data_IF_449610733567
#
_entry.id   IF_449610733567
#
_cell.length_a   1.000
_cell.length_b   1.000
_cell.length_c   1.000
_cell.angle_alpha   90.00
_cell.angle_beta   90.00
_cell.angle_gamma   90.00
#
_symmetry.space_group_name_H-M   'P 1'
#
loop_
_entity.id
_entity.type
_entity.pdbx_description
1 polymer ?
#
# COMPACT_ATOMS: atom_id res chain seq x y z
N UNK A 1 -17.67 29.68 -2.02
CA UNK A 1 -18.06 29.25 -0.03
C UNK A 1 -16.73 30.41 0.58
N UNK A 2 -16.79 30.34 1.79
CA UNK A 2 -16.05 31.19 3.06
C UNK A 2 -15.63 30.06 3.60
N UNK A 3 -14.88 29.90 3.67
CA UNK A 3 -13.80 28.87 4.43
C UNK A 3 -13.62 29.99 5.87
N UNK A 4 -14.81 29.13 6.91
CA UNK A 4 -14.67 29.05 8.14
C UNK A 4 -13.48 28.72 9.03
N UNK A 5 -12.47 29.61 9.35
CA UNK A 5 -10.94 29.52 10.47
C UNK A 5 -11.28 29.40 11.93
N UNK A 6 -11.17 28.05 12.48
CA UNK A 6 -11.20 27.63 14.06
C UNK A 6 -9.67 27.94 14.43
N UNK A 7 -9.22 28.54 15.05
CA UNK A 7 -8.19 28.32 15.77
C UNK A 7 -8.13 27.80 16.93
N UNK A 8 -7.14 26.50 17.28
CA UNK A 8 -7.33 25.89 18.70
C UNK A 8 -5.50 26.32 19.05
N UNK A 9 -5.20 26.27 20.21
CA UNK A 9 -4.46 26.29 21.00
C UNK A 9 -3.88 25.26 22.13
N UNK A 10 -2.85 24.64 22.33
CA UNK A 10 -2.85 23.45 22.89
C UNK A 10 -1.15 23.78 23.74
N UNK A 11 -1.48 23.24 24.86
CA UNK A 11 0.29 23.11 25.33
C UNK A 11 0.72 21.99 25.56
N UNK A 12 2.76 21.87 25.43
CA UNK A 12 2.52 20.72 25.51
C UNK A 12 3.07 19.95 26.34
N UNK A 13 2.53 18.86 26.86
CA UNK A 13 3.07 18.44 28.02
C UNK A 13 4.58 17.77 28.14
N UNK A 14 4.61 16.90 27.02
CA UNK A 14 6.15 16.66 26.86
C UNK A 14 6.63 16.50 25.49
N UNK A 15 7.93 16.10 25.02
CA UNK A 15 8.13 16.13 23.90
C UNK A 15 9.23 14.67 23.68
N UNK A 16 8.88 14.15 22.79
CA UNK A 16 9.68 13.12 23.00
C UNK A 16 10.03 12.73 21.80
N UNK A 17 11.68 12.76 21.49
CA UNK A 17 12.15 12.67 20.01
C UNK A 17 11.88 11.11 19.48
N UNK A 18 11.92 11.30 18.13
CA UNK A 18 11.88 9.85 17.09
C UNK A 18 12.94 10.00 16.00
N UNK A 19 13.95 10.75 16.14
CA UNK A 19 15.26 10.65 15.20
C UNK A 19 14.38 11.27 13.79
N UNK A 20 15.57 11.75 12.92
CA UNK A 20 15.10 11.75 11.68
C UNK A 20 14.27 13.40 11.73
N UNK A 21 14.30 14.42 12.49
CA UNK A 21 14.11 15.40 12.77
C UNK A 21 12.22 15.25 13.22
N UNK A 22 11.76 14.00 13.47
CA UNK A 22 10.65 13.97 14.02
C UNK A 22 10.26 14.06 15.68
N UNK A 23 9.43 14.53 16.04
CA UNK A 23 8.97 14.98 17.44
C UNK A 23 7.74 14.36 17.80
N UNK A 24 7.29 13.66 18.66
CA UNK A 24 5.54 13.94 19.14
C UNK A 24 5.80 14.26 20.62
N UNK A 25 4.89 15.71 20.29
CA UNK A 25 4.58 16.66 21.60
C UNK A 25 3.07 16.23 22.31
N UNK A 26 3.08 15.47 23.16
CA UNK A 26 2.15 15.14 23.86
C UNK A 26 1.03 16.45 24.26
N UNK A 27 -0.15 16.34 23.70
CA UNK A 27 -1.06 18.08 23.91
C UNK A 27 -1.91 17.97 25.54
N UNK A 28 -1.93 19.26 25.67
CA UNK A 28 -2.88 19.47 27.27
C UNK A 28 -4.09 20.57 25.95
N UNK A 29 -4.90 20.56 26.69
CA UNK A 29 -6.01 21.85 26.31
C UNK A 29 -6.44 22.23 27.34
N UNK A 30 -6.13 23.53 27.98
CA UNK A 30 -6.64 24.17 28.62
C UNK A 30 -5.98 23.67 30.47
N UNK A 31 -4.46 23.47 30.46
CA UNK A 31 -3.98 22.46 31.60
C UNK A 31 -4.43 20.82 31.48
N UNK A 32 -5.56 20.70 30.77
CA UNK A 32 -6.29 19.30 30.90
C UNK A 32 -5.10 18.30 29.80
N UNK A 33 -4.96 17.26 30.37
CA UNK A 33 -4.59 16.21 29.25
C UNK A 33 -5.31 16.08 28.47
N UNK A 34 -5.19 15.96 27.16
CA UNK A 34 -6.02 14.94 26.07
C UNK A 34 -5.86 14.20 25.81
N UNK A 35 -6.40 12.78 24.58
CA UNK A 35 -6.08 11.59 24.07
C UNK A 35 -5.44 11.97 22.95
N UNK A 36 -4.55 13.12 22.76
CA UNK A 36 -4.04 13.53 20.97
C UNK A 36 -2.53 13.81 22.11
N UNK A 37 -1.68 13.60 20.46
CA UNK A 37 -0.21 14.07 20.42
C UNK A 37 0.00 14.95 19.16
N UNK A 38 0.53 15.70 18.87
CA UNK A 38 1.16 16.04 17.92
C UNK A 38 2.27 15.46 17.34
N UNK A 39 2.11 14.91 15.86
CA UNK A 39 3.52 14.75 15.18
C UNK A 39 4.27 15.99 14.32
N UNK A 40 4.83 16.43 14.65
CA UNK A 40 6.00 17.76 14.22
C UNK A 40 7.00 16.68 13.00
N UNK A 41 7.70 17.44 12.47
CA UNK A 41 8.64 17.49 11.32
C UNK A 41 9.34 18.63 10.79
N UNK A 42 11.05 18.79 11.56
CA UNK A 42 11.50 20.00 11.05
C UNK A 42 10.74 21.03 11.77
N UNK A 43 10.18 21.49 12.73
CA UNK A 43 9.31 22.26 13.02
C UNK A 43 7.79 22.56 12.58
N UNK A 44 7.46 21.64 11.45
CA UNK A 44 6.42 21.80 10.94
C UNK A 44 5.09 20.85 11.66
N UNK A 45 4.19 21.04 11.29
CA UNK A 45 3.15 20.40 12.17
C UNK A 45 2.80 19.68 11.48
N UNK A 46 2.88 17.82 11.28
CA UNK A 46 2.51 17.06 10.62
C UNK A 46 1.19 16.36 10.10
N UNK A 47 0.33 16.19 11.59
CA UNK A 47 -0.94 15.19 11.79
C UNK A 47 -1.15 15.58 13.79
N UNK A 48 -2.50 15.47 13.69
CA UNK A 48 -2.64 15.37 15.21
C UNK A 48 -3.21 13.84 15.37
N UNK A 49 -2.88 13.14 16.41
CA UNK A 49 -3.05 11.78 16.20
C UNK A 49 -3.49 10.96 17.53
N UNK A 50 -3.82 10.03 17.94
CA UNK A 50 -3.70 9.39 19.09
C UNK A 50 -3.18 9.49 19.86
N UNK A 51 -3.03 9.48 21.27
CA UNK A 51 -1.29 9.09 21.95
C UNK A 51 -1.09 7.74 21.49
N UNK A 52 -1.81 6.71 21.18
CA UNK A 52 -1.72 5.49 21.19
C UNK A 52 -0.77 5.10 19.50
N UNK A 53 -0.88 6.22 19.19
CA UNK A 53 -0.08 6.38 17.64
C UNK A 53 1.49 5.78 18.04
N UNK A 54 2.21 5.12 17.39
CA UNK A 54 3.28 4.99 17.01
C UNK A 54 3.98 5.35 15.84
N UNK A 55 5.02 6.55 15.94
CA UNK A 55 5.24 6.54 15.03
C UNK A 55 6.49 5.48 14.63
N UNK A 56 6.52 5.59 13.37
CA UNK A 56 7.39 4.67 12.67
C UNK A 56 8.16 5.92 11.77
N UNK A 57 9.40 6.37 11.85
CA UNK A 57 9.81 7.22 10.33
C UNK A 57 9.91 6.80 9.15
N UNK A 58 9.22 7.67 7.92
CA UNK A 58 9.71 6.90 6.84
C UNK A 58 11.06 6.53 6.27
N UNK A 59 12.31 7.30 6.94
CA UNK A 59 13.58 7.52 6.91
C UNK A 59 14.21 6.52 7.31
N UNK A 60 13.14 5.48 8.67
CA UNK A 60 13.94 3.94 9.12
C UNK A 60 13.37 3.32 7.78
N UNK A 61 12.25 3.15 7.81
CA UNK A 61 11.71 2.07 6.78
C UNK A 61 12.33 2.07 5.65
N UNK A 62 12.85 3.20 5.16
CA UNK A 62 14.10 3.34 3.63
C UNK A 62 15.24 3.13 4.20
N UNK A 63 15.95 2.84 4.73
CA UNK A 63 16.92 2.24 5.62
C UNK A 63 16.95 0.61 5.52
N UNK A 64 16.25 0.41 6.61
CA UNK A 64 15.43 -1.28 6.56
C UNK A 64 15.50 -1.77 5.31
N UNK A 65 14.61 -1.29 4.32
CA UNK A 65 14.57 -1.76 3.04
C UNK A 65 16.05 -1.85 2.16
N UNK A 66 16.64 -0.90 1.82
CA UNK A 66 17.68 -0.93 1.33
C UNK A 66 18.54 -2.17 2.08
N UNK A 67 18.59 -2.55 2.92
CA UNK A 67 19.68 -3.16 4.12
C UNK A 67 19.21 -4.58 3.23
N UNK A 68 17.74 -4.78 3.51
CA UNK A 68 17.01 -5.73 2.64
C UNK A 68 17.55 -6.19 1.49
N UNK A 69 16.80 -5.06 0.60
CA UNK A 69 17.29 -5.09 -0.70
C UNK A 69 18.79 -5.39 -1.13
N UNK A 70 19.92 -5.06 -0.19
CA UNK A 70 21.56 -5.26 -0.48
C UNK A 70 21.92 -6.43 -0.13
N UNK A 71 21.56 -7.40 0.82
CA UNK A 71 21.54 -8.56 1.26
C UNK A 71 20.67 -9.53 0.36
N UNK A 72 19.49 -9.35 -0.63
CA UNK A 72 19.32 -10.17 -1.42
C UNK A 72 19.64 -10.01 -2.82
N UNK A 73 20.60 -9.17 -3.03
CA UNK A 73 20.73 -8.13 -4.33
C UNK A 73 19.43 -7.91 -5.45
N UNK A 74 18.89 -7.35 -4.52
CA UNK A 74 17.25 -6.90 -5.56
C UNK A 74 17.30 -5.54 -5.78
N UNK A 75 16.65 -5.08 -6.99
CA UNK A 75 16.19 -3.70 -7.59
C UNK A 75 15.44 -3.24 -6.46
N UNK A 76 15.64 -1.96 -6.00
CA UNK A 76 15.04 -1.09 -5.09
C UNK A 76 14.04 0.43 -5.64
N UNK A 77 13.38 0.94 -5.65
CA UNK A 77 12.71 1.73 -6.01
C UNK A 77 11.98 2.25 -5.11
N UNK A 78 12.03 3.61 -4.74
CA UNK A 78 11.57 4.83 -3.72
C UNK A 78 10.51 5.54 -4.60
N UNK A 79 9.39 5.36 -3.83
CA UNK A 79 8.29 6.36 -3.99
C UNK A 79 8.00 7.38 -2.86
N UNK A 80 8.15 8.65 -2.26
CA UNK A 80 7.92 9.44 -1.30
C UNK A 80 7.60 11.01 -1.57
N UNK A 81 6.30 11.09 -0.53
CA UNK A 81 5.96 12.17 0.20
C UNK A 81 6.31 13.01 0.75
N UNK A 82 5.31 14.00 1.15
CA UNK A 82 6.20 14.36 2.96
C UNK A 82 6.08 13.58 3.79
N UNK A 83 4.22 12.82 3.61
CA UNK A 83 4.01 12.27 4.89
C UNK A 83 4.27 10.43 4.76
N UNK A 84 4.44 10.25 3.35
CA UNK A 84 3.94 8.75 2.81
C UNK A 84 5.48 8.72 2.16
N UNK A 85 5.68 6.86 2.73
CA UNK A 85 6.80 6.11 1.28
C UNK A 85 6.75 5.04 1.10
N UNK A 86 6.92 4.61 0.26
CA UNK A 86 6.82 3.56 -0.84
C UNK A 86 7.77 3.11 -1.21
N UNK A 87 8.25 1.52 -1.01
CA UNK A 87 9.43 1.28 -1.37
C UNK A 87 9.40 -0.21 -2.22
N UNK A 88 9.63 -0.12 -3.48
CA UNK A 88 9.30 -1.71 -3.78
C UNK A 88 10.57 -2.08 -4.13
N UNK A 89 10.65 -3.36 -3.68
CA UNK A 89 12.19 -4.08 -3.81
C UNK A 89 11.85 -5.57 -4.50
N UNK A 90 12.91 -6.06 -5.14
CA UNK A 90 12.31 -7.10 -5.68
C UNK A 90 13.42 -7.36 -6.78
N UNK A 91 13.62 -8.76 -7.42
CA UNK A 91 14.24 -9.10 -8.64
C UNK A 91 13.48 -10.16 -9.66
N UNK A 92 14.04 -10.32 -10.81
CA UNK A 92 13.60 -11.03 -12.11
C UNK A 92 11.82 -11.49 -11.70
N UNK A 93 10.63 -9.77 -11.60
CA UNK A 93 9.78 -9.53 -11.67
C UNK A 93 9.38 -9.98 -10.60
N UNK A 94 9.67 -10.53 -9.59
CA UNK A 94 8.89 -10.80 -8.09
C UNK A 94 9.59 -9.65 -7.08
N UNK A 95 8.53 -9.40 -5.80
CA UNK A 95 9.05 -8.60 -4.82
C UNK A 95 7.82 -8.06 -4.07
N UNK A 96 8.47 -7.11 -3.11
CA UNK A 96 7.62 -6.85 -2.23
C UNK A 96 7.54 -5.21 -2.20
N UNK A 97 5.81 -4.61 -1.75
CA UNK A 97 5.75 -3.30 -1.75
C UNK A 97 6.03 -2.72 -0.33
N UNK A 98 7.05 -2.23 0.20
CA UNK A 98 6.86 -1.56 1.80
C UNK A 98 6.16 -0.27 1.46
N UNK A 99 4.85 0.07 2.69
CA UNK A 99 4.40 1.12 2.37
C UNK A 99 4.67 1.86 3.94
N UNK A 100 4.74 2.75 4.24
CA UNK A 100 4.81 3.16 5.78
C UNK A 100 3.68 5.17 5.52
N UNK A 101 3.09 5.02 6.28
CA UNK A 101 2.73 6.96 6.73
C UNK A 101 3.07 7.29 7.74
N UNK A 102 3.22 8.99 8.20
CA UNK A 102 3.35 9.51 9.23
C UNK A 102 2.58 10.09 9.52
N UNK A 103 1.49 10.38 8.92
CA UNK A 103 0.35 11.13 9.10
C UNK A 103 -0.98 10.84 10.01
N UNK A 104 -0.88 9.46 10.12
CA UNK A 104 -2.17 9.08 10.86
C UNK A 104 -3.15 8.13 9.89
N UNK A 105 -2.36 8.58 9.04
CA UNK A 105 -4.23 7.58 8.03
C UNK A 105 -3.64 6.10 7.75
N UNK A 106 -2.69 6.02 7.57
CA UNK A 106 -1.80 4.98 6.92
C UNK A 106 -1.28 3.39 7.97
N UNK A 107 -1.05 2.44 7.54
CA UNK A 107 -0.10 1.63 8.77
C UNK A 107 1.19 1.38 8.01
N UNK A 108 2.03 0.54 8.68
CA UNK A 108 3.38 0.11 7.89
C UNK A 108 2.71 -1.09 7.19
N UNK A 109 2.81 -1.48 6.28
CA UNK A 109 2.09 -2.41 5.39
C UNK A 109 3.40 -3.36 4.10
N UNK A 110 3.13 -4.07 4.05
CA UNK A 110 4.03 -5.22 2.81
C UNK A 110 3.12 -5.86 2.05
N UNK A 111 3.24 -5.39 1.04
CA UNK A 111 2.47 -5.76 -0.23
C UNK A 111 3.22 -6.61 -1.11
N UNK A 112 2.75 -8.11 -1.88
CA UNK A 112 2.99 -8.65 -3.06
C UNK A 112 2.98 -7.90 -4.21
N UNK A 113 4.33 -7.57 -4.87
CA UNK A 113 4.19 -8.14 -6.42
C UNK A 113 4.95 -8.84 -6.94
N UNK A 114 4.03 -9.35 -8.62
CA UNK A 114 4.79 -9.85 -9.42
C UNK A 114 4.36 -9.06 -10.72
N UNK A 115 5.49 -9.09 -11.58
CA UNK A 115 5.61 -8.45 -12.94
C UNK A 115 5.07 -9.29 -14.02
N UNK A 116 3.92 -8.62 -14.50
CA UNK A 116 3.10 -9.47 -15.94
C UNK A 116 3.20 -8.11 -17.03
N UNK A 117 3.98 -8.64 -17.70
CA UNK A 117 3.93 -7.83 -19.29
C UNK A 117 4.37 -6.65 -18.55
N UNK A 118 5.53 -6.30 -18.03
CA UNK A 118 5.94 -5.41 -17.67
C UNK A 118 5.12 -4.35 -16.73
N UNK A 119 4.10 -4.85 -15.75
CA UNK A 119 3.69 -4.52 -14.94
C UNK A 119 3.69 -4.69 -13.65
N UNK A 120 4.18 -4.21 -12.76
CA UNK A 120 4.52 -4.59 -11.38
C UNK A 120 2.72 -4.42 -10.35
N UNK A 121 1.98 -5.77 -10.80
CA UNK A 121 0.89 -5.67 -10.22
C UNK A 121 1.02 -6.38 -8.76
N UNK A 122 0.43 -5.21 -8.11
CA UNK A 122 0.35 -5.40 -6.47
C UNK A 122 -0.78 -6.05 -5.62
N UNK A 123 -0.14 -6.99 -5.03
CA UNK A 123 -1.22 -8.21 -4.47
C UNK A 123 -1.46 -7.85 -2.34
N UNK A 124 -2.42 -7.18 -2.15
CA UNK A 124 -2.62 -7.07 -1.14
C UNK A 124 -3.48 -8.27 -0.23
N UNK A 125 -1.95 -8.94 0.85
CA UNK A 125 -2.35 -9.99 1.75
C UNK A 125 -3.47 -9.60 2.03
N UNK A 126 -4.24 -10.47 2.52
CA UNK A 126 -5.92 -10.16 3.04
C UNK A 126 -5.61 -10.79 4.55
N UNK A 127 -6.54 -10.69 5.86
CA UNK A 127 -6.38 -10.35 7.06
C UNK A 127 -6.93 -11.89 7.13
N UNK A 128 -7.58 -12.85 6.47
CA UNK A 128 -7.91 -14.30 6.74
C UNK A 128 -6.61 -15.02 6.25
N UNK A 129 -5.39 -14.48 5.88
CA UNK A 129 -4.29 -15.18 5.37
C UNK A 129 -3.21 -15.40 7.51
N UNK A 130 -3.00 -16.14 7.63
CA UNK A 130 -2.51 -16.70 8.72
C UNK A 130 -1.14 -15.28 8.87
N UNK A 131 -1.33 -14.15 8.12
CA UNK A 131 -0.29 -13.15 8.00
C UNK A 131 -0.94 -12.11 8.77
N UNK A 132 -2.11 -12.32 9.52
CA UNK A 132 -2.20 -11.20 10.29
C UNK A 132 -1.67 -9.82 11.00
N UNK A 133 -0.06 -10.57 11.10
CA UNK A 133 1.47 -9.64 11.46
C UNK A 133 1.46 -8.50 10.06
N UNK A 134 0.97 -8.53 8.76
CA UNK A 134 1.41 -7.57 8.07
C UNK A 134 0.76 -6.54 7.80
N UNK A 135 -0.46 -6.48 8.66
CA UNK A 135 -0.97 -4.60 8.92
C UNK A 135 -1.47 -5.17 10.07
N UNK A 136 -0.52 -4.51 11.12
CA UNK A 136 -0.80 -4.11 12.42
C UNK A 136 -0.92 -2.20 12.18
N UNK A 137 -2.08 -1.75 12.27
CA UNK A 137 -2.06 -0.45 12.74
C UNK A 137 -1.11 0.20 13.80
N UNK A 138 -0.18 1.19 13.91
CA UNK A 138 0.14 1.42 14.84
C UNK A 138 0.10 2.11 16.32
N UNK A 139 -0.72 0.67 16.92
CA UNK A 139 -0.29 0.54 18.27
C UNK A 139 0.81 -0.26 18.82
N UNK A 140 0.65 -0.59 20.10
CA UNK A 140 1.44 -1.09 21.37
C UNK A 140 2.34 -2.01 20.14
N UNK A 141 1.52 -3.00 19.55
CA UNK A 141 2.69 -4.14 18.47
C UNK A 141 3.54 -3.62 17.70
N UNK A 142 3.40 -2.32 17.25
CA UNK A 142 4.03 -1.74 16.27
C UNK A 142 5.28 -2.07 16.05
N UNK A 143 6.08 -1.54 17.53
CA UNK A 143 7.73 -1.78 17.97
C UNK A 143 8.35 -3.52 16.91
N UNK A 144 7.27 -4.19 17.31
CA UNK A 144 7.64 -5.63 16.54
C UNK A 144 7.81 -5.95 15.14
N UNK A 145 7.05 -4.73 14.46
CA UNK A 145 6.99 -4.89 12.87
C UNK A 145 8.15 -4.53 12.18
N UNK A 146 9.04 -3.92 12.93
CA UNK A 146 10.33 -3.03 12.27
C UNK A 146 11.18 -4.13 12.39
N UNK A 147 11.32 -4.83 13.90
CA UNK A 147 12.62 -5.99 13.94
C UNK A 147 11.99 -7.50 13.17
N UNK A 148 10.83 -7.35 13.05
CA UNK A 148 10.72 -8.39 12.26
C UNK A 148 9.95 -8.21 10.43
N UNK A 149 10.32 -6.81 10.03
CA UNK A 149 10.48 -6.57 8.57
C UNK A 149 10.71 -7.68 7.73
N UNK A 150 12.07 -8.49 7.83
CA UNK A 150 12.53 -9.29 7.11
C UNK A 150 11.40 -10.61 6.91
N UNK A 151 11.28 -11.27 8.10
CA UNK A 151 10.32 -11.88 8.27
C UNK A 151 8.81 -11.56 7.96
N UNK A 152 8.26 -10.81 7.69
CA UNK A 152 7.75 -10.65 7.24
C UNK A 152 7.14 -10.21 5.29
N UNK A 153 8.22 -9.67 5.01
CA UNK A 153 8.73 -10.12 3.65
C UNK A 153 8.93 -11.20 3.39
N UNK A 154 9.79 -12.08 3.88
CA UNK A 154 9.95 -13.62 3.59
C UNK A 154 8.06 -14.46 3.89
N UNK A 155 7.45 -13.91 4.74
CA UNK A 155 5.79 -14.62 4.75
C UNK A 155 5.22 -14.26 3.72
N UNK A 156 5.23 -13.03 3.24
CA UNK A 156 4.68 -12.32 1.82
C UNK A 156 5.29 -12.74 0.48
N UNK A 157 6.34 -13.37 0.67
CA UNK A 157 6.88 -13.99 -0.23
C UNK A 157 6.84 -15.54 -0.96
N UNK A 158 6.30 -16.40 0.31
CA UNK A 158 5.98 -17.65 0.28
C UNK A 158 4.32 -17.83 -0.43
N UNK A 159 3.78 -16.67 -0.56
CA UNK A 159 2.03 -16.44 -1.14
C UNK A 159 2.96 -16.17 -2.75
N UNK A 160 3.88 -15.93 -3.22
CA UNK A 160 4.42 -16.18 -4.89
C UNK A 160 3.33 -17.04 -5.85
N UNK A 161 3.59 -18.18 -5.41
CA UNK A 161 3.24 -19.72 -6.22
C UNK A 161 1.82 -19.81 -6.27
N UNK A 162 0.65 -19.25 -4.79
CA UNK A 162 -0.16 -18.84 -5.12
C UNK A 162 -1.17 -17.67 -6.00
N UNK A 163 -0.30 -16.87 -5.97
CA UNK A 163 -0.93 -15.52 -7.08
C UNK A 163 -0.74 -16.20 -8.21
N UNK A 164 0.90 -16.68 -8.35
CA UNK A 164 1.16 -17.45 -9.96
C UNK A 164 0.10 -18.20 -10.48
N UNK A 165 -0.28 -18.94 -9.30
CA UNK A 165 -1.48 -20.13 -9.46
C UNK A 165 -2.85 -19.88 -10.12
N UNK A 166 -3.14 -18.89 -9.67
CA UNK A 166 -4.47 -17.63 -9.62
C UNK A 166 -4.51 -17.43 -11.51
N UNK A 167 -3.11 -16.22 -11.81
CA UNK A 167 -2.94 -15.62 -12.68
C UNK A 167 -3.10 -16.70 -13.72
N UNK A 168 -2.37 -17.77 -13.65
CA UNK A 168 -2.37 -18.70 -14.85
C UNK A 168 -3.18 -19.30 -15.19
N UNK A 169 -4.85 -19.51 -14.18
CA UNK A 169 -5.95 -20.26 -14.26
C UNK A 169 -6.46 -19.33 -15.38
N UNK A 170 -6.39 -18.04 -15.13
CA UNK A 170 -7.07 -17.00 -16.15
C UNK A 170 -7.26 -17.55 -17.60
N UNK A 171 -6.36 -17.70 -18.05
CA UNK A 171 -5.81 -17.94 -19.36
C UNK A 171 -7.23 -19.36 -20.04
N UNK A 172 -7.27 -20.27 -18.85
CA UNK A 172 -8.52 -21.30 -19.35
C UNK A 172 -9.77 -19.89 -19.12
N UNK A 173 -9.95 -18.59 -19.20
CA UNK A 173 -11.27 -18.66 -19.24
C UNK A 173 -11.37 -17.35 -19.86
N UNK A 174 -12.63 -17.43 -20.70
CA UNK A 174 -13.20 -16.24 -22.01
C UNK A 174 -13.24 -15.33 -21.32
N UNK A 175 -12.73 -14.04 -21.45
CA UNK A 175 -12.90 -12.84 -20.83
C UNK A 175 -14.45 -12.40 -21.28
N UNK A 176 -14.59 -12.27 -22.58
CA UNK A 176 -16.33 -12.37 -23.41
C UNK A 176 -17.40 -12.61 -22.74
N UNK A 177 -16.90 -14.33 -21.96
CA UNK A 177 -18.18 -14.90 -21.39
C UNK A 177 -18.76 -14.58 -20.08
N UNK A 178 -17.93 -13.74 -19.47
CA UNK A 178 -17.93 -12.99 -17.77
C UNK A 178 -18.41 -11.27 -18.22
N UNK A 179 -18.57 -10.65 -19.26
CA UNK A 179 -18.31 -9.19 -19.75
C UNK A 179 -19.24 -8.33 -18.60
N UNK A 180 -20.22 -9.07 -18.14
CA UNK A 180 -21.22 -8.60 -17.15
C UNK A 180 -20.55 -7.95 -15.87
N UNK A 181 -19.58 -9.27 -15.31
CA UNK A 181 -18.88 -9.27 -13.87
C UNK A 181 -17.72 -8.31 -13.74
N UNK A 182 -16.94 -8.39 -15.42
CA UNK A 182 -16.15 -7.20 -15.50
C UNK A 182 -16.30 -6.21 -15.91
N UNK A 183 -17.75 -5.62 -16.26
CA UNK A 183 -18.31 -4.44 -16.02
C UNK A 183 -18.58 -3.54 -14.91
N UNK A 184 -18.06 -4.26 -14.00
CA UNK A 184 -18.40 -3.54 -12.76
C UNK A 184 -17.08 -3.13 -12.00
N UNK A 185 -16.20 -3.38 -13.10
CA UNK A 185 -14.66 -2.49 -13.03
C UNK A 185 -15.35 -1.23 -13.31
N UNK A 186 -16.06 -0.33 -14.53
CA UNK A 186 -16.05 0.77 -14.48
C UNK A 186 -16.37 2.02 -13.68
N UNK A 187 -17.04 1.12 -12.97
CA UNK A 187 -17.57 1.45 -11.37
C UNK A 187 -16.61 2.24 -9.98
N UNK A 188 -15.56 1.16 -10.46
CA UNK A 188 -14.03 1.40 -9.21
C UNK A 188 -12.97 1.65 -9.88
N UNK A 189 -12.66 1.94 -10.91
CA UNK A 189 -11.69 2.02 -11.87
C UNK A 189 -12.29 3.21 -12.47
N UNK A 190 -11.26 4.13 -12.89
CA UNK A 190 -11.48 5.39 -13.76
C UNK A 190 -12.04 4.39 -15.26
N UNK A 191 -12.34 4.62 -16.34
CA UNK A 191 -12.44 4.34 -17.54
C UNK A 191 -11.30 4.40 -18.28
N UNK A 192 -10.39 5.51 -18.46
CA UNK A 192 -9.46 5.53 -18.89
C UNK A 192 -8.03 4.50 -19.08
N UNK A 193 -8.48 3.41 -17.69
CA UNK A 193 -7.41 2.33 -17.23
C UNK A 193 -8.00 1.43 -18.06
N UNK A 194 -9.46 1.45 -18.20
CA UNK A 194 -9.94 -0.13 -18.69
C UNK A 194 -10.78 -0.09 -19.86
N UNK A 195 -10.94 1.08 -20.47
CA UNK A 195 -11.47 1.52 -21.67
C UNK A 195 -10.84 -0.22 -23.20
N UNK A 196 -9.69 0.27 -22.78
CA UNK A 196 -9.18 -0.43 -23.98
C UNK A 196 -9.28 -2.26 -23.36
N UNK A 197 -8.92 -2.23 -22.44
CA UNK A 197 -9.06 -3.74 -22.46
C UNK A 197 -10.65 -4.14 -22.18
N UNK A 198 -11.90 -3.60 -21.99
CA UNK A 198 -13.43 -3.74 -22.58
C UNK A 198 -13.21 -3.85 -24.31
N UNK A 199 -12.64 -3.07 -24.66
CA UNK A 199 -12.85 -2.92 -26.26
C UNK A 199 -12.04 -4.54 -26.68
N UNK A 200 -11.31 -4.79 -26.14
CA UNK A 200 -10.33 -6.23 -26.41
C UNK A 200 -11.67 -7.28 -26.40
N UNK A 201 -12.42 -6.67 -25.39
CA UNK A 201 -13.87 -8.59 -25.63
C UNK A 201 -14.39 -8.36 -26.62
N UNK A 202 -14.23 -7.92 -27.42
CA UNK A 202 -14.77 -8.16 -28.91
C UNK A 202 -13.72 -9.28 -29.62
N UNK A 203 -12.47 -9.51 -29.02
CA UNK A 203 -11.84 -10.58 -30.04
C UNK A 203 -11.80 -11.48 -28.98
N UNK A 204 -12.46 -12.27 -28.55
CA UNK A 204 -12.24 -13.63 -27.91
C UNK A 204 -10.78 -13.70 -26.63
N UNK A 205 -10.52 -12.63 -25.98
CA UNK A 205 -9.33 -12.82 -25.04
C UNK A 205 -9.98 -13.54 -23.80
N UNK A 206 -8.46 -13.85 -23.48
CA UNK A 206 -8.81 -14.54 -22.45
C UNK A 206 -9.02 -13.50 -21.01
N UNK A 207 -9.45 -14.26 -20.04
CA UNK A 207 -9.22 -13.19 -18.43
C UNK A 207 -7.98 -12.78 -18.43
N UNK A 208 -6.79 -13.36 -18.25
CA UNK A 208 -5.36 -13.09 -18.03
C UNK A 208 -5.09 -12.26 -18.95
N UNK A 209 -4.94 -11.78 -20.43
CA UNK A 209 -4.70 -10.88 -21.44
C UNK A 209 -5.77 -9.51 -21.12
N UNK A 210 -7.48 -9.81 -20.74
CA UNK A 210 -7.84 -8.29 -20.03
C UNK A 210 -7.26 -7.83 -19.27
N UNK A 211 -7.06 -8.71 -17.91
CA UNK A 211 -6.38 -8.32 -16.67
C UNK A 211 -5.14 -7.74 -16.43
N UNK A 212 -3.99 -8.07 -17.91
CA UNK A 212 -2.58 -7.64 -18.21
C UNK A 212 -2.94 -6.37 -18.37
N UNK A 213 -3.54 -6.19 -19.54
CA UNK A 213 -4.31 -5.30 -20.29
C UNK A 213 -4.31 -3.64 -18.97
N UNK A 214 -5.62 -3.90 -18.09
CA UNK A 214 -5.30 -3.49 -17.26
C UNK A 214 -4.89 -2.96 -16.36
N UNK A 215 -3.96 -3.71 -16.13
CA UNK A 215 -2.46 -3.75 -15.13
C UNK A 215 -1.72 -2.70 -15.40
N UNK A 216 -1.23 -3.00 -17.31
CA UNK A 216 -0.39 -1.92 -17.67
C UNK A 216 -0.72 -0.60 -17.66
N UNK A 217 -2.26 -0.45 -17.71
CA UNK A 217 -2.86 1.24 -17.48
C UNK A 217 -2.71 1.78 -16.05
N UNK A 218 -2.80 0.53 -15.22
CA UNK A 218 -2.56 1.06 -14.05
C UNK A 218 -1.09 1.80 -13.54
N UNK A 219 -0.34 0.54 -14.40
CA UNK A 219 1.16 0.71 -13.81
C UNK A 219 1.78 1.75 -14.38
N UNK A 220 1.25 2.27 -15.93
CA UNK A 220 1.95 3.29 -16.12
C UNK A 220 1.64 4.15 -16.26
N UNK A 221 0.16 4.59 -15.14
CA UNK A 221 -0.48 6.20 -15.61
C UNK A 221 0.48 7.03 -14.45
N UNK A 222 0.64 8.26 -14.21
CA UNK A 222 1.10 9.13 -13.40
C UNK A 222 0.01 9.44 -12.45
N UNK A 223 -0.08 8.46 -11.39
CA UNK A 223 -0.76 8.68 -10.16
C UNK A 223 -0.16 8.00 -8.84
N UNK A 224 -0.24 8.52 -7.56
CA UNK A 224 0.27 7.79 -6.33
C UNK A 224 0.35 6.71 -6.69
N UNK A 225 0.92 6.02 -5.96
CA UNK A 225 1.28 4.87 -5.48
C UNK A 225 0.38 4.17 -4.85
N UNK A 226 -0.33 4.46 -3.75
CA UNK A 226 -1.27 4.46 -3.16
C UNK A 226 -2.83 4.33 -4.27
N UNK A 227 -2.19 5.66 -5.06
CA UNK A 227 -3.72 4.89 -6.45
C UNK A 227 -3.62 3.72 -6.70
N UNK A 228 -2.35 3.63 -7.09
CA UNK A 228 -1.92 2.60 -7.95
C UNK A 228 -2.78 1.05 -7.37
N UNK A 229 -2.33 1.19 -5.65
CA UNK A 229 -2.49 -0.39 -4.96
C UNK A 229 -4.27 -0.40 -5.14
N UNK A 230 -4.57 0.94 -4.96
CA UNK A 230 -6.33 0.79 -4.54
C UNK A 230 -6.70 0.06 -6.13
N UNK A 231 -6.14 0.37 -7.41
CA UNK A 231 -6.85 -0.22 -8.41
C UNK A 231 -6.69 -1.57 -8.51
N UNK A 232 -5.14 -1.80 -8.26
CA UNK A 232 -5.09 -3.47 -8.07
C UNK A 232 -5.82 -4.34 -7.05
N UNK A 233 -6.27 -3.60 -5.91
CA UNK A 233 -6.98 -4.22 -4.80
C UNK A 233 -8.44 -4.47 -5.85
N UNK A 234 -8.94 -3.44 -6.39
CA UNK A 234 -10.22 -3.52 -7.11
C UNK A 234 -10.35 -4.77 -8.48
N UNK A 235 -9.02 -4.37 -8.95
CA UNK A 235 -8.95 -5.40 -10.45
C UNK A 235 -8.64 -6.80 -9.58
N UNK A 236 -8.11 -7.36 -8.76
CA UNK A 236 -7.71 -8.35 -8.14
C UNK A 236 -8.79 -8.63 -7.73
N UNK A 237 -9.37 -8.01 -7.02
CA UNK A 237 -10.82 -8.45 -5.96
C UNK A 237 -12.25 -9.24 -6.71
N UNK A 238 -11.98 -8.82 -8.04
CA UNK A 238 -12.89 -8.87 -8.99
C UNK A 238 -12.51 -10.44 -9.63
N UNK A 239 -11.49 -10.09 -10.29
CA UNK A 239 -10.70 -11.02 -11.11
C UNK A 239 -10.50 -12.60 -11.03
N UNK A 240 -9.93 -12.42 -8.94
CA UNK A 240 -9.51 -13.25 -8.42
C UNK A 240 -11.34 -13.85 -7.92
N UNK A 241 -12.03 -13.53 -7.75
CA UNK A 241 -12.96 -13.91 -7.23
C UNK A 241 -13.64 -14.70 -8.32
N UNK A 242 -14.22 -14.63 -9.58
CA UNK A 242 -14.32 -15.23 -11.05
C UNK A 242 -13.27 -16.60 -11.19
N UNK A 243 -12.15 -16.35 -10.88
CA UNK A 243 -11.03 -17.58 -11.07
C UNK A 243 -11.04 -18.76 -9.89
N UNK A 244 -12.05 -17.73 -8.50
CA UNK A 244 -12.38 -19.41 -7.68
C UNK A 244 -13.25 -20.16 -7.46
N UNK A 245 -14.28 -19.46 -8.79
CA UNK A 245 -15.64 -20.17 -9.19
C UNK A 245 -15.10 -21.90 -10.05
#
# INVERSE_FOLDING_TARGET
MQVERLVAEFEVEKIVDKGYGYEEKYLLFKGVKIPYKAIIKKGALIAIVSRKYHLIPNELIEELCKQIAERRKWEIVVDKTETSIHVSMGRDGVGVVVANRVDGYGALRVDLYITINGAKVIYKIKKDDELEQVYKKHYKGAKIVIDDLEKIVDAVLSKVDDLKYLINRMDKIQANKIYDELKILEDLIPKKYIQTAMHLLQYRVTLKQFYSKVASEIWSADISMDTKIRYFDYLNNITFAIVAQ
#
